data_IF_129924000982
#
_entry.id   IF_129924000982
#
_cell.length_a   1.000
_cell.length_b   1.000
_cell.length_c   1.000
_cell.angle_alpha   90.00
_cell.angle_beta   90.00
_cell.angle_gamma   90.00
#
_symmetry.space_group_name_H-M   'P 1'
#
loop_
_entity.id
_entity.type
_entity.pdbx_description
1 polymer ?
#
# COMPACT_ATOMS: atom_id res chain seq x y z
N UNK A 1 0.50 -22.82 -3.91
CA UNK A 1 -0.86 -21.74 -4.47
C UNK A 1 -1.57 -20.84 -3.35
N UNK A 2 -1.19 -21.85 -2.28
CA UNK A 2 -2.62 -20.79 -0.96
C UNK A 2 -1.84 -19.80 -0.08
N UNK A 3 -0.22 -19.15 -0.29
CA UNK A 3 0.77 -18.55 0.76
C UNK A 3 0.43 -16.95 -0.15
N UNK A 4 1.02 -17.00 -1.46
CA UNK A 4 0.82 -16.07 -2.38
C UNK A 4 -0.17 -15.50 -2.51
N UNK A 5 -1.55 -15.65 -2.44
CA UNK A 5 -2.98 -15.59 -2.44
C UNK A 5 -3.40 -15.27 -1.52
N UNK A 6 -3.24 -15.59 -0.16
CA UNK A 6 -3.16 -14.64 1.33
C UNK A 6 -2.14 -13.81 1.19
N UNK A 7 -1.11 -13.31 1.10
CA UNK A 7 -0.76 -12.23 0.94
C UNK A 7 -1.30 -11.21 0.00
N UNK A 8 -1.55 -11.47 -1.13
CA UNK A 8 -2.52 -10.50 -2.03
C UNK A 8 -3.66 -10.28 -1.60
N UNK A 9 -4.49 -10.97 -0.71
CA UNK A 9 -5.64 -9.94 -0.11
C UNK A 9 -5.18 -9.47 1.24
N UNK A 10 -4.35 -9.92 2.18
CA UNK A 10 -3.72 -9.47 2.73
C UNK A 10 -3.70 -7.68 2.32
N UNK A 11 -2.41 -7.36 1.22
CA UNK A 11 -2.75 -6.20 0.92
C UNK A 11 -3.64 -5.45 0.14
N UNK A 12 -4.61 -6.30 -0.48
CA UNK A 12 -6.16 -5.43 -0.93
C UNK A 12 -6.70 -4.83 0.58
N UNK A 13 -6.70 -6.14 1.70
CA UNK A 13 -7.52 -5.44 2.35
C UNK A 13 -6.66 -4.26 3.83
N UNK A 14 -5.55 -4.15 3.14
CA UNK A 14 -5.46 -3.47 4.27
C UNK A 14 -5.22 -1.88 3.51
N UNK A 15 -4.71 -1.74 2.45
CA UNK A 15 -4.46 -0.87 1.32
C UNK A 15 -6.02 -0.14 0.71
N UNK A 16 -7.13 -0.70 0.36
CA UNK A 16 -8.07 -0.59 0.42
C UNK A 16 -9.06 0.17 1.07
N UNK A 17 -9.31 -0.46 2.63
CA UNK A 17 -9.81 0.92 3.99
C UNK A 17 -9.35 2.09 3.58
N UNK A 18 -7.53 2.05 3.53
CA UNK A 18 -6.65 3.13 3.93
C UNK A 18 -6.54 3.81 3.46
N UNK A 19 -6.93 4.00 2.07
CA UNK A 19 -7.32 4.51 0.73
C UNK A 19 -8.93 5.24 1.06
N UNK A 20 -9.52 3.95 1.46
CA UNK A 20 -10.67 4.84 1.62
C UNK A 20 -10.86 5.37 2.74
N UNK A 21 -10.35 5.46 4.03
CA UNK A 21 -10.28 6.54 5.18
C UNK A 21 -9.32 7.63 4.14
N UNK A 22 -8.33 7.53 3.75
CA UNK A 22 -7.35 9.00 3.22
C UNK A 22 -8.45 9.57 2.29
N UNK A 23 -9.20 8.94 1.49
CA UNK A 23 -10.45 9.71 0.62
C UNK A 23 -11.81 10.56 1.38
N UNK A 24 -12.09 9.71 2.38
CA UNK A 24 -12.97 10.09 3.13
C UNK A 24 -12.83 11.41 4.10
N UNK A 25 -12.09 11.65 4.57
CA UNK A 25 -10.64 12.20 5.92
C UNK A 25 -9.79 12.77 5.82
N UNK A 26 -9.62 13.17 4.17
CA UNK A 26 -8.03 13.85 3.74
C UNK A 26 -7.80 14.97 4.57
N UNK A 27 -8.64 16.15 5.40
CA UNK A 27 -8.53 16.86 6.49
C UNK A 27 -8.27 16.74 7.80
N UNK A 28 -8.65 15.95 8.43
CA UNK A 28 -8.18 15.57 9.62
C UNK A 28 -7.18 14.89 9.51
N UNK A 29 -7.23 13.87 8.94
CA UNK A 29 -5.35 12.65 9.25
C UNK A 29 -4.25 13.85 8.66
N UNK A 30 -4.51 14.88 7.32
CA UNK A 30 -3.27 16.08 7.14
C UNK A 30 -3.17 16.64 8.58
N UNK A 31 -3.91 17.16 9.20
CA UNK A 31 -3.80 18.18 10.41
C UNK A 31 -3.36 17.21 11.68
N UNK A 32 -3.64 16.52 11.63
CA UNK A 32 -3.11 15.13 12.61
C UNK A 32 -2.16 15.06 12.10
N UNK A 33 -1.44 14.46 11.20
CA UNK A 33 -0.08 14.22 10.16
C UNK A 33 0.63 15.68 10.59
N UNK A 34 0.09 16.35 10.20
CA UNK A 34 1.09 17.28 10.45
C UNK A 34 1.44 18.36 11.82
N UNK A 35 0.35 17.72 12.81
CA UNK A 35 0.96 17.90 14.31
C UNK A 35 2.00 16.84 14.67
N UNK A 36 1.77 15.93 14.30
CA UNK A 36 3.03 14.70 14.61
C UNK A 36 4.38 15.52 14.19
N UNK A 37 4.06 15.35 13.22
CA UNK A 37 5.97 15.66 12.11
C UNK A 37 5.87 17.09 12.79
N UNK A 38 5.06 17.83 13.07
CA UNK A 38 5.62 19.31 13.22
C UNK A 38 5.91 20.02 12.03
N UNK A 39 5.18 20.08 11.07
CA UNK A 39 5.62 20.11 9.15
C UNK A 39 4.23 20.50 8.68
N UNK A 40 3.87 21.04 7.65
CA UNK A 40 2.82 21.21 7.22
C UNK A 40 2.62 20.09 5.93
N UNK A 41 1.32 19.06 6.60
CA UNK A 41 1.44 18.24 5.36
C UNK A 41 0.26 18.39 4.40
N UNK A 42 0.19 18.92 3.14
CA UNK A 42 -1.53 19.71 2.57
C UNK A 42 -1.84 17.89 2.19
N UNK A 43 -2.93 18.34 1.78
CA UNK A 43 -3.71 17.19 1.13
C UNK A 43 -3.41 16.20 -0.37
N UNK A 44 -2.57 17.09 -0.99
CA UNK A 44 -1.96 16.75 -1.92
C UNK A 44 -0.70 15.74 -2.01
N UNK A 45 0.17 16.05 -0.57
CA UNK A 45 1.50 15.41 0.42
C UNK A 45 0.81 14.21 0.89
N UNK A 46 -0.29 14.48 1.49
CA UNK A 46 -0.99 12.80 2.15
C UNK A 46 -1.50 11.88 0.61
N UNK A 47 -2.15 12.38 -0.28
CA UNK A 47 -2.69 11.77 -1.23
C UNK A 47 -1.18 11.29 -2.35
N UNK A 48 0.13 11.65 -2.30
CA UNK A 48 1.19 11.34 -3.24
C UNK A 48 1.79 10.34 -2.32
N UNK A 49 2.19 10.66 -1.00
CA UNK A 49 2.74 9.79 0.11
C UNK A 49 1.72 8.28 0.05
N UNK A 50 0.49 8.30 -0.26
CA UNK A 50 -0.30 7.19 -0.07
C UNK A 50 0.41 6.24 -1.64
N UNK A 51 0.08 6.78 -2.57
CA UNK A 51 0.13 6.21 -3.76
C UNK A 51 1.81 5.64 -4.14
N UNK A 52 2.77 6.88 -3.18
CA UNK A 52 4.00 5.76 -3.11
C UNK A 52 3.85 4.95 -2.24
N UNK A 53 3.12 4.71 -1.61
CA UNK A 53 3.43 3.76 -0.35
C UNK A 53 2.61 2.42 -1.27
N UNK A 54 1.35 2.90 -1.91
CA UNK A 54 0.48 1.56 -2.71
C UNK A 54 1.52 1.22 -4.06
N UNK A 55 2.57 2.11 -4.41
CA UNK A 55 3.22 1.71 -5.45
C UNK A 55 4.39 0.37 -5.08
N UNK A 56 5.20 1.02 -3.81
CA UNK A 56 5.96 0.16 -3.24
C UNK A 56 5.34 -1.21 -2.68
N UNK A 57 4.16 -0.97 -2.36
CA UNK A 57 3.84 -1.84 -1.74
C UNK A 57 3.45 -3.30 -2.68
N UNK A 58 2.70 -2.70 -4.08
CA UNK A 58 2.38 -3.35 -5.47
C UNK A 58 4.18 -3.81 -6.08
N UNK A 59 4.79 -2.89 -6.04
CA UNK A 59 6.05 -3.54 -6.63
C UNK A 59 6.71 -4.94 -5.71
N UNK A 60 6.32 -4.74 -4.54
CA UNK A 60 7.06 -5.67 -3.65
C UNK A 60 6.09 -7.05 -3.67
N UNK A 61 5.02 -7.13 -3.63
CA UNK A 61 4.20 -8.02 -3.84
C UNK A 61 4.24 -8.56 -5.51
N UNK A 62 4.33 -7.38 -6.46
CA UNK A 62 4.59 -8.60 -8.01
C UNK A 62 6.24 -8.89 -8.48
N UNK A 63 6.85 -8.73 -7.14
CA UNK A 63 8.15 -9.33 -6.60
C UNK A 63 8.71 -10.79 -6.60
N UNK A 64 7.42 -10.89 -5.27
CA UNK A 64 6.90 -11.83 -4.87
C UNK A 64 6.49 -12.99 -5.38
N UNK A 65 5.22 -12.73 -6.47
CA UNK A 65 4.34 -13.62 -6.96
C UNK A 65 5.24 -13.41 -8.43
N UNK A 66 6.67 -13.28 -9.16
CA UNK A 66 7.40 -13.10 -10.12
C UNK A 66 8.14 -14.59 -9.72
N UNK A 67 9.17 -14.11 -8.63
CA UNK A 67 9.66 -14.78 -7.53
C UNK A 67 8.99 -16.54 -7.45
N UNK A 68 7.48 -17.09 -7.09
CA UNK A 68 7.28 -17.76 -6.85
C UNK A 68 7.02 -18.15 -8.91
N UNK A 69 6.69 -17.77 -9.31
CA UNK A 69 6.31 -18.20 -10.68
C UNK A 69 7.17 -18.65 -11.37
N UNK A 70 8.24 -18.00 -11.35
CA UNK A 70 10.05 -18.65 -11.50
C UNK A 70 10.57 -19.65 -10.68
N UNK A 71 9.88 -20.02 -9.70
CA UNK A 71 10.15 -21.32 -8.84
C UNK A 71 9.16 -22.88 -9.30
N UNK A 72 8.16 -22.05 -9.63
CA UNK A 72 7.28 -23.12 -10.14
C UNK A 72 7.79 -23.69 -11.66
N UNK A 73 8.25 -22.60 -12.73
CA UNK A 73 8.32 -22.82 -13.59
C UNK A 73 9.94 -23.92 -13.78
N UNK A 74 10.67 -24.06 -12.87
CA UNK A 74 11.86 -24.20 -12.75
C UNK A 74 11.71 -26.26 -12.06
N UNK A 75 10.67 -25.93 -11.42
CA UNK A 75 10.06 -27.63 -11.07
C UNK A 75 9.16 -28.55 -11.88
N UNK A 76 8.92 -27.54 -12.68
CA UNK A 76 8.68 -28.65 -13.76
C UNK A 76 9.52 -28.68 -14.75
#
# INVERSE_FOLDING_TARGET
MGLLRSMGFLFLFLLVPLGALLANYPGPIAEWLSSLFGVDISRGNLGAGFMLLAAICLKIDLDIRRRAQGREARAV
#
